data_IF_498057899172
#
_entry.id   IF_498057899172
#
_cell.length_a   1.000
_cell.length_b   1.000
_cell.length_c   1.000
_cell.angle_alpha   90.00
_cell.angle_beta   90.00
_cell.angle_gamma   90.00
#
_symmetry.space_group_name_H-M   'P 1'
#
loop_
_entity.id
_entity.type
_entity.pdbx_description
1 polymer ?
#
# COMPACT_ATOMS: atom_id res chain seq x y z
N UNK A 1 -20.42 12.39 38.08
CA UNK A 1 -19.78 11.58 37.16
C UNK A 1 -20.44 10.65 36.20
N UNK A 2 -21.53 11.64 35.22
CA UNK A 2 -21.91 10.49 33.91
C UNK A 2 -22.52 10.96 33.11
N UNK A 3 -22.66 12.23 33.02
CA UNK A 3 -22.91 12.95 31.55
C UNK A 3 -22.19 12.71 29.94
N UNK A 4 -20.69 11.82 30.27
CA UNK A 4 -19.91 11.93 29.06
C UNK A 4 -20.05 10.29 28.62
N UNK A 5 -20.74 9.06 28.97
CA UNK A 5 -20.57 7.89 28.75
C UNK A 5 -22.03 7.64 27.74
N UNK A 6 -22.63 8.29 28.41
CA UNK A 6 -24.08 7.89 27.46
C UNK A 6 -23.88 8.95 25.91
N UNK A 7 -23.35 9.74 26.00
CA UNK A 7 -22.86 10.49 24.85
C UNK A 7 -22.25 9.34 23.79
N UNK A 8 -21.34 9.10 24.44
CA UNK A 8 -20.04 8.29 23.50
C UNK A 8 -20.96 6.87 23.39
N UNK A 9 -21.67 6.14 24.28
CA UNK A 9 -22.45 4.67 23.75
C UNK A 9 -23.19 5.27 22.40
N UNK A 10 -23.95 6.64 22.57
CA UNK A 10 -25.28 6.40 21.40
C UNK A 10 -24.50 6.68 19.81
N UNK A 11 -23.45 7.59 20.00
CA UNK A 11 -22.16 7.43 19.06
C UNK A 11 -21.58 6.29 18.10
N UNK A 12 -21.27 5.09 19.29
CA UNK A 12 -20.27 4.00 19.05
C UNK A 12 -21.85 3.69 17.82
N UNK A 13 -22.87 3.52 18.59
CA UNK A 13 -23.92 2.12 18.08
C UNK A 13 -24.24 3.02 16.65
N UNK A 14 -24.37 4.10 16.41
CA UNK A 14 -24.20 5.10 15.25
C UNK A 14 -23.44 4.52 14.16
N UNK A 15 -21.87 4.50 14.52
CA UNK A 15 -20.99 4.03 13.82
C UNK A 15 -20.93 2.75 13.51
N UNK A 16 -21.73 1.74 14.41
CA UNK A 16 -21.69 -0.32 14.03
C UNK A 16 -23.04 -0.16 13.16
N UNK A 17 -23.58 0.87 13.26
CA UNK A 17 -25.08 0.33 12.52
C UNK A 17 -24.17 0.65 11.37
N UNK A 18 -23.76 1.96 10.76
CA UNK A 18 -23.18 2.00 9.43
C UNK A 18 -21.61 1.54 9.14
N UNK A 19 -21.16 0.79 9.77
CA UNK A 19 -20.35 -0.35 9.62
C UNK A 19 -20.87 -1.85 8.74
N UNK A 20 -21.62 -1.88 9.47
CA UNK A 20 -22.83 -3.28 9.15
C UNK A 20 -23.73 -2.94 8.21
N UNK A 21 -24.13 -1.27 7.57
CA UNK A 21 -24.32 -1.21 6.38
C UNK A 21 -23.37 -1.16 5.07
N UNK A 22 -22.67 -1.07 5.43
CA UNK A 22 -21.08 -0.87 4.79
C UNK A 22 -20.76 -2.69 4.30
N UNK A 23 -20.88 -3.39 5.13
CA UNK A 23 -20.69 -5.18 4.73
C UNK A 23 -21.62 -5.65 3.85
N UNK A 24 -23.36 -5.04 4.59
CA UNK A 24 -24.34 -5.49 3.66
C UNK A 24 -24.01 -5.11 2.21
N UNK A 25 -23.69 -4.04 1.90
CA UNK A 25 -23.67 -3.38 0.48
C UNK A 25 -22.39 -4.22 -0.56
N UNK A 26 -21.25 -3.92 0.73
CA UNK A 26 -20.48 -5.28 -0.38
C UNK A 26 -21.07 -6.68 -0.27
N UNK A 27 -21.18 -7.41 0.44
CA UNK A 27 -22.28 -8.66 0.23
C UNK A 27 -22.77 -8.62 -1.02
N UNK A 28 -23.78 -7.77 -0.91
CA UNK A 28 -24.84 -7.75 -1.96
C UNK A 28 -24.25 -7.58 -3.77
N UNK A 29 -23.11 -6.70 -3.44
CA UNK A 29 -22.36 -6.73 -4.25
C UNK A 29 -21.21 -7.79 -5.18
N UNK A 30 -20.79 -8.50 -4.03
CA UNK A 30 -20.20 -9.95 -4.26
C UNK A 30 -21.61 -10.75 -4.87
N UNK A 31 -22.34 -11.01 -4.13
CA UNK A 31 -23.96 -11.59 -4.75
C UNK A 31 -24.11 -11.83 -5.97
N UNK A 32 -24.21 -10.04 -6.43
CA UNK A 32 -24.84 -9.67 -7.39
C UNK A 32 -23.85 -10.37 -8.45
N UNK A 33 -22.21 -10.03 -8.28
CA UNK A 33 -21.22 -10.41 -9.36
C UNK A 33 -21.38 -11.53 -9.38
N UNK A 34 -21.61 -12.59 -8.50
CA UNK A 34 -22.16 -14.01 -9.24
C UNK A 34 -22.86 -14.82 -10.00
N UNK A 35 -24.46 -13.67 -9.54
CA UNK A 35 -25.67 -14.20 -10.37
C UNK A 35 -25.51 -13.65 -11.83
N UNK A 36 -24.59 -12.55 -12.08
CA UNK A 36 -24.51 -11.43 -13.42
C UNK A 36 -23.74 -12.40 -14.21
N UNK A 37 -23.02 -14.15 -13.88
CA UNK A 37 -21.53 -14.40 -14.20
C UNK A 37 -22.17 -14.53 -16.20
N UNK A 38 -23.00 -14.77 -16.40
CA UNK A 38 -23.80 -15.15 -17.55
C UNK A 38 -24.41 -14.43 -18.42
N UNK A 39 -24.83 -13.01 -18.93
CA UNK A 39 -24.84 -12.02 -19.30
C UNK A 39 -24.06 -10.73 -19.94
N UNK A 40 -23.51 -10.28 -19.47
CA UNK A 40 -22.38 -9.55 -19.84
C UNK A 40 -21.45 -8.71 -18.91
N UNK A 41 -20.03 -8.73 -19.68
CA UNK A 41 -18.73 -8.01 -18.85
C UNK A 41 -18.84 -7.05 -18.54
N UNK A 42 -19.38 -6.10 -19.27
CA UNK A 42 -19.58 -4.73 -19.14
C UNK A 42 -20.66 -3.73 -17.96
N UNK A 43 -21.66 -4.53 -17.75
CA UNK A 43 -23.06 -4.53 -16.52
C UNK A 43 -22.58 -4.50 -15.41
N UNK A 44 -21.22 -5.97 -15.35
CA UNK A 44 -20.74 -5.89 -14.18
C UNK A 44 -19.63 -5.14 -13.54
N UNK A 45 -18.74 -4.09 -14.56
CA UNK A 45 -17.89 -3.31 -14.06
C UNK A 45 -18.76 -2.11 -13.40
N UNK A 46 -19.64 -1.53 -14.33
CA UNK A 46 -20.69 -0.67 -13.90
C UNK A 46 -21.21 -0.67 -12.72
N UNK A 47 -21.93 -1.93 -12.25
CA UNK A 47 -22.64 -2.26 -11.03
C UNK A 47 -21.33 -1.69 -9.94
N UNK A 48 -20.32 -2.67 -9.93
CA UNK A 48 -19.30 -2.56 -8.79
C UNK A 48 -18.83 -1.24 -8.75
N UNK A 49 -18.50 -0.46 -9.73
CA UNK A 49 -18.49 0.52 -9.45
C UNK A 49 -18.90 1.94 -8.67
N UNK A 50 -20.13 1.64 -9.26
CA UNK A 50 -21.21 2.20 -8.97
C UNK A 50 -21.72 1.98 -7.18
N UNK A 51 -21.56 0.78 -6.89
CA UNK A 51 -21.58 0.30 -5.54
C UNK A 51 -20.33 0.79 -4.82
N UNK A 52 -18.95 0.74 -5.30
CA UNK A 52 -18.02 1.07 -4.86
C UNK A 52 -17.69 2.31 -4.15
N UNK A 53 -18.32 3.90 -5.18
CA UNK A 53 -18.56 4.22 -5.22
C UNK A 53 -19.64 5.42 -4.06
N UNK A 54 -20.61 4.68 -3.67
CA UNK A 54 -21.80 4.63 -2.85
C UNK A 54 -21.30 4.10 -1.36
N UNK A 55 -20.60 3.30 -1.03
CA UNK A 55 -20.12 2.82 -0.16
C UNK A 55 -19.06 3.62 0.73
N UNK A 56 -17.75 4.08 -0.44
CA UNK A 56 -16.66 5.03 -0.07
C UNK A 56 -17.27 6.28 0.21
N UNK A 57 -18.58 6.40 -0.58
CA UNK A 57 -18.85 8.02 0.21
C UNK A 57 -19.57 7.69 1.42
N UNK A 58 -20.41 6.68 1.92
CA UNK A 58 -20.95 6.15 2.96
C UNK A 58 -19.98 6.48 4.28
N UNK A 59 -18.62 5.76 3.96
CA UNK A 59 -17.59 5.17 4.79
C UNK A 59 -16.60 6.76 5.35
N UNK A 60 -17.02 7.67 4.18
CA UNK A 60 -16.23 9.17 4.62
C UNK A 60 -16.94 10.16 5.39
N UNK A 61 -18.49 10.01 4.76
CA UNK A 61 -19.27 10.14 6.44
C UNK A 61 -19.23 9.51 7.75
N UNK A 62 -18.81 8.56 7.95
CA UNK A 62 -18.71 8.04 9.15
C UNK A 62 -17.48 8.90 9.62
N UNK A 63 -18.08 8.70 11.59
CA UNK A 63 -16.31 9.48 12.12
C UNK A 63 -15.02 9.11 12.29
N UNK A 64 -15.34 7.22 11.79
CA UNK A 64 -14.08 7.48 11.30
C UNK A 64 -13.06 8.29 10.19
N UNK A 65 -14.07 8.43 8.73
CA UNK A 65 -13.94 9.03 8.34
C UNK A 65 -13.66 10.41 7.93
N UNK A 66 -13.98 11.25 8.88
CA UNK A 66 -13.17 12.61 9.56
C UNK A 66 -11.93 12.40 10.01
N UNK A 67 -11.81 11.73 11.05
CA UNK A 67 -11.00 11.35 11.82
C UNK A 67 -9.75 11.48 10.82
N UNK A 68 -9.84 10.21 9.65
CA UNK A 68 -9.07 10.06 8.56
C UNK A 68 -8.73 11.12 7.92
N UNK A 69 -9.72 12.30 7.75
CA UNK A 69 -9.60 13.37 7.02
C UNK A 69 -8.62 14.57 7.83
N UNK A 70 -8.98 14.38 8.83
CA UNK A 70 -8.53 15.47 9.86
C UNK A 70 -6.57 14.84 10.10
N UNK A 71 -6.27 13.47 10.03
CA UNK A 71 -5.01 12.77 10.15
C UNK A 71 -4.57 13.09 8.27
N UNK A 72 -5.63 13.23 7.41
CA UNK A 72 -4.88 13.01 5.96
C UNK A 72 -4.33 15.08 6.31
N UNK A 73 -5.10 15.54 6.47
CA UNK A 73 -4.30 17.15 6.67
C UNK A 73 -3.15 17.28 7.90
N UNK A 74 -3.28 17.01 8.37
CA UNK A 74 -2.06 16.79 9.30
C UNK A 74 -0.94 16.55 8.81
N UNK A 75 -0.89 15.15 7.80
CA UNK A 75 0.09 14.65 7.32
C UNK A 75 0.38 15.75 6.42
N UNK A 76 -0.23 16.10 5.14
CA UNK A 76 -0.01 17.26 4.58
C UNK A 76 0.43 18.51 5.10
N UNK A 77 0.34 18.75 7.05
CA UNK A 77 1.25 19.97 7.18
C UNK A 77 2.93 19.33 7.06
N UNK A 78 2.69 17.87 7.76
CA UNK A 78 4.24 17.45 7.87
C UNK A 78 4.93 17.49 6.69
N UNK A 79 4.10 17.04 5.33
CA UNK A 79 5.02 16.52 4.19
C UNK A 79 5.32 17.73 3.85
N UNK A 80 4.79 19.00 3.97
CA UNK A 80 5.76 20.51 4.17
C UNK A 80 6.68 20.79 4.70
N UNK A 81 7.41 20.09 6.03
CA UNK A 81 8.14 19.82 7.14
C UNK A 81 9.52 19.23 6.07
N UNK A 82 8.94 18.16 5.26
CA UNK A 82 10.14 17.53 4.71
C UNK A 82 11.12 18.30 3.58
N UNK A 83 12.21 18.50 4.06
CA UNK A 83 12.92 19.34 3.38
C UNK A 83 13.36 17.87 2.81
N UNK A 84 13.18 18.81 1.18
CA UNK A 84 13.69 17.73 -0.31
C UNK A 84 15.21 17.62 -0.35
N UNK A 85 15.83 16.83 -0.66
CA UNK A 85 17.15 17.11 -0.84
C UNK A 85 17.24 18.00 -2.00
N UNK A 86 18.24 18.45 -2.25
CA UNK A 86 19.07 19.38 -3.06
C UNK A 86 19.54 18.24 -3.99
N UNK A 87 19.49 18.91 -5.48
CA UNK A 87 20.27 17.85 -6.66
C UNK A 87 21.35 17.51 -6.12
N UNK A 88 22.46 18.57 -5.32
CA UNK A 88 23.09 18.22 -5.59
C UNK A 88 24.02 17.27 -3.86
N UNK A 89 23.24 16.81 -2.94
CA UNK A 89 22.91 16.06 -1.88
C UNK A 89 22.35 14.94 -2.66
N UNK A 90 21.88 14.74 -3.33
CA UNK A 90 20.98 13.43 -4.12
C UNK A 90 22.27 12.69 -5.21
N UNK A 91 22.64 14.10 -5.92
CA UNK A 91 23.73 13.60 -6.47
C UNK A 91 25.41 12.71 -5.27
N UNK A 92 25.46 14.13 -4.80
CA UNK A 92 26.07 13.45 -4.03
C UNK A 92 26.36 11.94 -3.39
N UNK A 93 24.81 11.80 -3.14
CA UNK A 93 24.79 10.51 -2.21
C UNK A 93 25.14 9.18 -3.71
N UNK A 94 24.43 9.36 -4.19
CA UNK A 94 23.93 8.65 -5.56
C UNK A 94 25.89 8.13 -5.85
N UNK A 95 26.53 9.12 -6.20
CA UNK A 95 27.90 9.02 -6.15
C UNK A 95 28.86 8.25 -5.27
N UNK A 96 28.35 8.50 -4.04
CA UNK A 96 28.32 7.17 -2.99
C UNK A 96 28.39 5.78 -3.05
N UNK A 97 27.12 6.29 -3.19
CA UNK A 97 26.39 4.40 -3.81
C UNK A 97 26.88 3.75 -4.74
N UNK A 98 27.41 4.52 -6.01
CA UNK A 98 27.45 4.11 -7.07
C UNK A 98 29.10 3.12 -7.02
N UNK A 99 29.67 4.12 -6.18
CA UNK A 99 31.03 4.15 -6.10
C UNK A 99 31.37 2.57 -5.51
N UNK A 100 30.77 2.68 -4.30
CA UNK A 100 30.88 1.71 -3.46
C UNK A 100 30.03 0.25 -3.80
N UNK A 101 29.18 0.17 -4.97
CA UNK A 101 28.37 -1.01 -5.80
C UNK A 101 29.64 -1.62 -6.80
N UNK A 102 30.08 -0.55 -7.50
CA UNK A 102 31.34 -1.16 -8.59
C UNK A 102 32.20 -1.57 -7.46
N UNK A 103 32.48 -1.28 -6.38
CA UNK A 103 33.90 -1.74 -5.41
C UNK A 103 33.15 -3.11 -5.22
N UNK A 104 32.28 -3.41 -4.90
CA UNK A 104 31.58 -4.61 -4.33
C UNK A 104 31.57 -5.97 -5.71
N UNK A 105 31.22 -5.34 -6.94
CA UNK A 105 30.83 -5.65 -8.30
C UNK A 105 32.43 -6.11 -8.63
N UNK A 106 33.27 -5.25 -8.85
CA UNK A 106 34.96 -5.66 -9.12
C UNK A 106 35.31 -6.96 -7.75
N UNK A 107 35.09 -6.82 -6.28
CA UNK A 107 35.54 -7.71 -5.57
C UNK A 107 35.02 -9.25 -5.84
N UNK A 108 33.40 -9.67 -6.09
CA UNK A 108 32.83 -10.23 -6.09
C UNK A 108 32.92 -11.35 -7.67
N UNK A 109 33.09 -10.24 -8.97
CA UNK A 109 34.07 -10.97 -10.24
C UNK A 109 35.12 -11.46 -10.06
N UNK A 110 36.14 -10.47 -9.34
CA UNK A 110 37.08 -11.25 -9.21
C UNK A 110 37.21 -12.57 -8.49
N UNK A 111 36.41 -12.89 -7.30
CA UNK A 111 36.31 -14.20 -6.33
C UNK A 111 35.74 -15.07 -7.43
N UNK A 112 34.60 -14.70 -8.16
CA UNK A 112 34.07 -15.89 -9.29
C UNK A 112 34.42 -16.26 -9.91
N UNK A 113 35.59 -15.13 -10.55
CA UNK A 113 36.86 -15.35 -11.90
C UNK A 113 38.02 -16.72 -11.37
N UNK A 114 37.96 -16.37 -10.16
CA UNK A 114 39.27 -17.15 -9.59
C UNK A 114 38.67 -18.35 -9.32
N UNK A 115 37.54 -18.86 -8.44
CA UNK A 115 37.07 -19.90 -8.00
C UNK A 115 36.74 -20.49 -9.32
N UNK A 116 35.94 -20.09 -10.42
CA UNK A 116 35.77 -21.07 -11.55
C UNK A 116 36.91 -21.32 -12.13
N UNK A 117 38.03 -20.68 -12.55
CA UNK A 117 39.54 -20.99 -12.62
C UNK A 117 40.31 -22.08 -12.09
N UNK A 118 39.55 -22.16 -10.70
CA UNK A 118 40.52 -23.44 -9.34
C UNK A 118 39.98 -24.41 -9.55
N UNK A 119 38.28 -24.30 -9.91
CA UNK A 119 37.54 -25.63 -10.38
C UNK A 119 37.67 -26.20 -11.52
N UNK A 120 37.76 -25.87 -12.20
CA UNK A 120 38.27 -25.70 -13.80
C UNK A 120 39.73 -26.63 -13.90
N UNK A 121 40.24 -26.36 -13.26
CA UNK A 121 41.78 -26.58 -13.16
C UNK A 121 41.64 -27.90 -12.66
N UNK A 122 41.33 -28.18 -11.22
CA UNK A 122 41.07 -29.45 -10.24
C UNK A 122 40.04 -30.38 -11.21
N UNK A 123 38.93 -29.83 -12.42
CA UNK A 123 38.29 -30.82 -12.69
C UNK A 123 38.65 -31.31 -13.81
N UNK A 124 39.88 -30.67 -14.67
CA UNK A 124 40.66 -31.22 -15.82
C UNK A 124 41.87 -31.87 -15.54
N UNK A 125 42.12 -32.28 -14.06
CA UNK A 125 43.40 -33.22 -13.80
C UNK A 125 42.97 -34.01 -13.38
N UNK A 126 41.29 -34.63 -13.46
CA UNK A 126 40.26 -36.19 -13.12
C UNK A 126 40.30 -36.59 -14.17
N UNK A 127 40.99 -36.07 -15.19
CA UNK A 127 40.43 -36.84 -17.05
C UNK A 127 42.16 -37.03 -17.71
#
# INVERSE_FOLDING_TARGET
MNANSNTKEKGRNFDIAKWILITVLIVIAIVGNYYFRQYNSTLRFISVVFILFLAGGIALYTSKGKATLEFSREALVEIRKVIWPTRQETLQTTLIITIVTIVMALILWGLDGVLVRLISFITSLRF
#
